data_IF_279781061140
#
_entry.id   IF_279781061140
#
_cell.length_a   1.000
_cell.length_b   1.000
_cell.length_c   1.000
_cell.angle_alpha   90.00
_cell.angle_beta   90.00
_cell.angle_gamma   90.00
#
_symmetry.space_group_name_H-M   'P 1'
#
loop_
_entity.id
_entity.type
_entity.pdbx_description
1 polymer ?
#
# COMPACT_ATOMS: atom_id res chain seq x y z
N UNK A 1 -9.71 6.62 -14.27
CA UNK A 1 -10.09 6.03 -14.05
C UNK A 1 -9.45 5.71 -12.51
N UNK A 2 -10.43 4.71 -11.53
CA UNK A 2 -9.27 4.96 -10.26
C UNK A 2 -10.47 3.87 -9.34
N UNK A 3 -9.55 3.70 -8.36
CA UNK A 3 -9.99 2.50 -7.18
C UNK A 3 -10.34 2.75 -5.69
N UNK A 4 -10.57 1.97 -5.05
CA UNK A 4 -10.90 2.32 -3.44
C UNK A 4 -10.43 2.82 -2.97
N UNK A 5 -8.68 2.61 -3.20
CA UNK A 5 -7.55 3.76 -2.46
C UNK A 5 -7.44 5.15 -2.80
N UNK A 6 -8.07 5.41 -3.84
CA UNK A 6 -8.43 6.94 -4.37
C UNK A 6 -9.37 7.62 -3.85
N UNK A 7 -8.69 8.92 -3.08
CA UNK A 7 -9.94 9.89 -2.34
C UNK A 7 -11.03 10.10 -2.89
N UNK A 8 -12.11 10.31 -2.65
CA UNK A 8 -13.50 10.80 -3.51
C UNK A 8 -13.06 12.03 -3.60
N UNK A 9 -12.35 12.98 -2.68
CA UNK A 9 -12.14 14.50 -2.66
C UNK A 9 -11.63 14.93 -4.20
N UNK A 10 -10.31 13.76 -4.62
CA UNK A 10 -10.19 13.88 -5.68
C UNK A 10 -10.99 13.95 -7.12
N UNK A 11 -12.37 12.82 -7.16
CA UNK A 11 -12.69 12.75 -8.18
C UNK A 11 -13.70 13.98 -8.42
N UNK A 12 -13.76 15.04 -7.51
CA UNK A 12 -15.07 15.83 -7.44
C UNK A 12 -14.26 17.40 -8.35
N UNK A 13 -12.33 17.15 -8.20
CA UNK A 13 -11.72 17.96 -9.04
C UNK A 13 -11.98 17.51 -10.79
N UNK A 14 -12.39 16.56 -11.23
CA UNK A 14 -12.59 15.93 -12.33
C UNK A 14 -13.73 16.91 -13.23
N UNK A 15 -13.44 17.71 -14.69
CA UNK A 15 -13.84 18.59 -15.15
C UNK A 15 -14.82 17.88 -15.51
N UNK A 16 -16.35 18.87 -15.75
CA UNK A 16 -17.21 18.54 -16.36
C UNK A 16 -17.18 17.71 -17.69
N UNK A 17 -17.99 16.54 -17.64
CA UNK A 17 -18.15 15.54 -18.93
C UNK A 17 -16.86 14.71 -18.96
N UNK A 18 -16.00 14.76 -17.70
CA UNK A 18 -15.11 13.79 -17.25
C UNK A 18 -15.80 12.20 -17.09
N UNK A 19 -15.41 11.32 -17.94
CA UNK A 19 -15.90 9.58 -17.91
C UNK A 19 -15.03 9.17 -16.80
N UNK A 20 -15.94 9.24 -15.48
CA UNK A 20 -14.89 8.31 -14.26
C UNK A 20 -15.40 7.11 -14.25
N UNK A 21 -14.32 6.21 -14.53
CA UNK A 21 -14.03 4.49 -14.38
C UNK A 21 -13.62 3.73 -13.22
N UNK A 22 -14.60 3.10 -12.29
CA UNK A 22 -14.01 2.24 -11.32
C UNK A 22 -13.53 0.94 -11.63
N UNK A 23 -12.11 1.00 -11.57
CA UNK A 23 -11.81 -0.21 -11.50
C UNK A 23 -11.23 -1.43 -10.56
N UNK A 24 -11.73 -0.81 -9.41
CA UNK A 24 -11.79 -1.49 -7.98
C UNK A 24 -12.25 -2.75 -7.69
N UNK A 25 -11.97 -3.37 -6.56
CA UNK A 25 -12.79 -4.41 -6.20
C UNK A 25 -13.98 -4.19 -5.55
N UNK A 26 -15.03 -4.12 -6.30
CA UNK A 26 -16.68 -4.26 -6.19
C UNK A 26 -17.02 -5.45 -5.33
N UNK A 27 -18.07 -5.56 -4.12
CA UNK A 27 -18.38 -6.28 -3.20
C UNK A 27 -19.63 -6.84 -4.22
N UNK A 28 -18.94 -8.24 -4.22
CA UNK A 28 -19.75 -9.32 -5.19
C UNK A 28 -19.42 -8.99 -6.17
N UNK A 29 -18.68 -8.34 -7.25
CA UNK A 29 -18.55 -8.83 -8.71
C UNK A 29 -17.30 -8.47 -9.09
N UNK A 30 -17.11 -9.40 -10.13
CA UNK A 30 -15.86 -10.14 -10.44
C UNK A 30 -14.90 -8.90 -10.27
N UNK A 31 -13.45 -9.23 -9.61
CA UNK A 31 -12.61 -7.97 -9.45
C UNK A 31 -11.98 -8.47 -10.75
N UNK A 32 -11.67 -7.20 -11.57
CA UNK A 32 -10.55 -6.91 -12.66
C UNK A 32 -9.71 -7.18 -12.41
N UNK A 33 -8.86 -7.99 -13.16
CA UNK A 33 -7.53 -8.59 -13.13
C UNK A 33 -6.93 -7.44 -13.88
N UNK A 34 -5.46 -7.45 -13.28
CA UNK A 34 -4.23 -6.16 -13.85
C UNK A 34 -4.73 -6.15 -15.19
N UNK A 35 -4.76 -7.20 -16.35
CA UNK A 35 -4.53 -7.28 -17.28
C UNK A 35 -5.55 -6.77 -18.46
N UNK A 36 -7.07 -6.93 -17.72
CA UNK A 36 -8.10 -6.14 -17.90
C UNK A 36 -8.12 -4.70 -17.79
N UNK A 37 -7.84 -4.38 -16.60
CA UNK A 37 -6.99 -2.26 -15.91
C UNK A 37 -6.40 -2.11 -17.12
N UNK A 38 -4.88 -2.63 -17.61
CA UNK A 38 -4.22 -2.13 -18.10
C UNK A 38 -4.86 -2.35 -20.00
N UNK A 39 -5.54 -3.32 -20.59
CA UNK A 39 -6.50 -3.36 -22.00
C UNK A 39 -7.24 -1.91 -21.62
N UNK A 40 -8.13 -2.16 -20.71
CA UNK A 40 -8.67 -0.99 -20.55
C UNK A 40 -8.40 0.44 -20.55
N UNK A 41 -6.97 0.78 -20.06
CA UNK A 41 -6.12 2.13 -20.11
C UNK A 41 -6.03 2.26 -21.72
N UNK A 42 -5.84 1.46 -22.43
CA UNK A 42 -4.86 1.19 -23.87
C UNK A 42 -6.45 1.43 -24.75
N UNK A 43 -7.64 0.75 -24.39
CA UNK A 43 -8.57 1.34 -25.30
C UNK A 43 -9.15 2.39 -24.79
N UNK A 44 -8.95 3.25 -23.79
CA UNK A 44 -8.92 4.51 -23.55
C UNK A 44 -8.74 5.56 -24.39
N UNK A 45 -7.66 5.04 -24.38
CA UNK A 45 -6.22 6.40 -24.74
C UNK A 45 -6.30 6.22 -26.06
N UNK A 46 -7.20 5.73 -27.10
CA UNK A 46 -7.31 5.84 -28.54
C UNK A 46 -8.50 6.76 -28.47
N UNK A 47 -9.32 6.97 -27.72
CA UNK A 47 -10.63 8.24 -27.97
C UNK A 47 -10.54 9.20 -27.05
N UNK A 48 -9.38 9.39 -26.01
CA UNK A 48 -9.44 10.49 -25.33
C UNK A 48 -8.20 10.98 -25.67
N UNK A 49 -7.91 12.21 -25.16
CA UNK A 49 -6.93 12.94 -25.69
C UNK A 49 -5.97 12.65 -24.28
N UNK A 50 -6.46 13.16 -22.86
CA UNK A 50 -6.03 12.29 -21.87
C UNK A 50 -6.60 11.35 -20.92
N UNK A 51 -5.98 10.25 -20.42
CA UNK A 51 -6.49 9.18 -19.71
C UNK A 51 -5.95 9.29 -18.28
N UNK A 52 -6.23 9.59 -17.31
CA UNK A 52 -5.94 9.43 -16.08
C UNK A 52 -6.07 8.40 -15.19
N UNK A 53 -4.89 7.53 -14.43
CA UNK A 53 -5.14 6.31 -13.94
C UNK A 53 -5.08 7.30 -12.49
N UNK A 54 -5.88 7.48 -11.74
CA UNK A 54 -5.61 7.77 -9.96
C UNK A 54 -5.24 6.55 -9.27
N UNK A 55 -4.53 6.76 -8.58
CA UNK A 55 -3.97 5.90 -7.45
C UNK A 55 -3.87 6.57 -5.98
N UNK A 56 -4.24 5.23 -5.10
CA UNK A 56 -3.55 5.93 -3.49
C UNK A 56 -2.00 5.74 -3.47
N UNK A 57 -1.45 6.75 -2.77
CA UNK A 57 -0.07 6.61 -2.60
C UNK A 57 0.54 7.24 -3.66
N UNK A 58 2.05 6.55 -3.96
CA UNK A 58 2.80 6.46 -5.11
C UNK A 58 2.33 5.44 -5.97
N UNK A 59 1.96 6.05 -7.15
CA UNK A 59 2.09 4.91 -8.39
C UNK A 59 3.21 3.26 -8.69
N UNK A 60 4.42 3.78 -8.29
CA UNK A 60 5.22 2.80 -8.05
C UNK A 60 5.74 1.98 -6.73
N UNK A 61 4.99 2.75 -6.00
CA UNK A 61 5.40 1.59 -4.53
C UNK A 61 4.31 0.66 -4.34
N UNK A 62 4.47 -0.17 -4.57
CA UNK A 62 3.47 -1.38 -4.68
C UNK A 62 2.08 -0.87 -5.41
N UNK A 63 1.91 -0.33 -6.08
CA UNK A 63 0.40 0.18 -6.67
C UNK A 63 0.64 -0.36 -8.13
N UNK A 64 1.88 -0.97 -8.98
CA UNK A 64 1.52 -1.69 -10.00
C UNK A 64 1.74 -0.94 -11.04
N UNK A 65 1.50 0.51 -10.89
CA UNK A 65 1.82 1.27 -12.03
C UNK A 65 3.08 1.21 -13.18
N UNK A 66 3.74 0.30 -12.47
CA UNK A 66 5.04 0.44 -13.81
C UNK A 66 4.53 -0.80 -14.45
N UNK A 67 3.23 -2.01 -14.12
CA UNK A 67 2.67 -2.67 -14.95
C UNK A 67 1.98 -2.11 -16.17
N UNK A 68 1.45 -1.08 -15.70
CA UNK A 68 0.04 -0.28 -16.57
C UNK A 68 1.11 0.78 -17.46
N UNK A 69 1.97 1.38 -17.11
CA UNK A 69 2.98 1.81 -17.79
C UNK A 69 3.53 1.39 -19.34
N UNK A 70 4.62 0.34 -18.50
CA UNK A 70 5.14 -0.74 -19.79
C UNK A 70 4.28 -1.22 -20.79
N UNK A 71 2.84 -1.90 -20.07
CA UNK A 71 1.75 -2.05 -21.26
C UNK A 71 1.42 -0.80 -21.71
N UNK A 72 1.66 0.16 -21.54
CA UNK A 72 0.65 1.59 -22.55
C UNK A 72 2.02 1.87 -23.32
N UNK A 73 3.38 1.68 -22.87
CA UNK A 73 4.71 2.24 -23.62
C UNK A 73 5.04 1.17 -24.61
N UNK A 74 4.63 -0.04 -24.52
CA UNK A 74 4.82 -1.09 -25.70
C UNK A 74 3.75 -1.06 -26.68
N UNK A 75 2.94 -0.18 -26.86
CA UNK A 75 1.64 0.03 -27.60
C UNK A 75 1.76 1.55 -28.34
N UNK A 76 3.32 2.23 -28.14
CA UNK A 76 3.26 3.47 -28.27
C UNK A 76 2.58 4.22 -27.62
N UNK A 77 1.91 4.47 -26.32
CA UNK A 77 1.33 4.91 -25.55
C UNK A 77 2.32 6.30 -24.66
N UNK A 78 1.74 7.46 -25.08
CA UNK A 78 3.27 7.92 -24.16
C UNK A 78 2.13 8.61 -22.33
N UNK A 79 3.22 8.05 -21.34
CA UNK A 79 2.72 7.60 -20.08
C UNK A 79 3.60 8.78 -19.33
N UNK A 80 2.90 9.76 -18.41
CA UNK A 80 3.31 10.70 -17.56
C UNK A 80 3.32 9.68 -15.96
N UNK A 81 4.37 10.02 -15.60
CA UNK A 81 3.66 9.62 -13.97
C UNK A 81 4.23 10.83 -12.97
N UNK A 82 3.01 10.95 -12.22
CA UNK A 82 3.14 12.13 -11.25
C UNK A 82 3.30 11.34 -9.89
N UNK A 83 4.61 11.79 -9.38
CA UNK A 83 4.48 10.73 -8.15
C UNK A 83 3.71 11.07 -6.47
N UNK A 84 3.89 9.95 -6.18
CA UNK A 84 2.86 10.47 -4.39
C UNK A 84 3.60 10.16 -3.06
N UNK A 85 2.87 10.24 -2.34
CA UNK A 85 3.29 10.10 -0.86
C UNK A 85 2.96 8.55 -0.78
N UNK A 86 4.35 7.48 -0.72
CA UNK A 86 3.39 7.02 -0.45
C UNK A 86 3.03 6.40 1.25
N UNK A 87 2.02 5.27 1.39
CA UNK A 87 1.83 5.63 2.60
C UNK A 87 2.68 4.72 3.52
N UNK A 88 4.25 4.01 2.93
CA UNK A 88 5.22 3.79 3.57
C UNK A 88 6.10 4.79 4.77
N UNK A 89 5.79 6.10 4.15
CA UNK A 89 5.97 7.14 4.95
C UNK A 89 4.67 8.47 5.28
N UNK A 90 3.59 8.75 4.57
CA UNK A 90 2.52 9.20 5.23
C UNK A 90 1.96 8.39 6.36
N UNK A 91 1.67 7.26 6.62
CA UNK A 91 0.90 5.86 7.81
C UNK A 91 1.92 6.55 8.50
N UNK A 92 2.92 6.82 8.41
CA UNK A 92 3.78 6.75 9.81
C UNK A 92 3.86 8.15 10.42
N UNK A 93 4.37 8.69 9.23
CA UNK A 93 3.89 10.66 9.57
C UNK A 93 3.13 10.51 10.37
N UNK A 94 1.93 10.81 10.00
CA UNK A 94 0.70 10.63 10.76
C UNK A 94 0.52 10.34 11.94
N UNK A 95 1.11 8.90 11.96
CA UNK A 95 0.81 8.16 13.24
C UNK A 95 1.85 9.26 14.28
N UNK A 96 2.69 9.57 14.04
CA UNK A 96 3.94 10.73 14.55
C UNK A 96 4.93 9.92 14.72
N UNK A 97 5.11 9.24 13.88
CA UNK A 97 6.43 7.85 13.88
C UNK A 97 7.63 8.64 12.88
N UNK A 98 8.45 8.94 13.10
CA UNK A 98 9.52 9.56 12.30
C UNK A 98 10.18 7.86 11.43
N UNK A 99 10.12 7.51 10.27
CA UNK A 99 10.46 6.92 9.50
C UNK A 99 12.44 6.33 9.79
N UNK A 100 13.31 8.18 9.90
CA UNK A 100 14.89 7.80 10.05
C UNK A 100 14.52 8.80 11.36
N UNK A 101 15.52 8.82 12.10
CA UNK A 101 16.06 9.26 13.22
C UNK A 101 17.35 9.31 13.31
N UNK A 102 18.06 11.08 13.83
CA UNK A 102 19.33 10.84 13.70
C UNK A 102 20.13 10.02 14.69
N UNK A 103 20.61 9.38 14.90
CA UNK A 103 21.50 8.66 16.04
C UNK A 103 20.89 7.52 16.45
N UNK A 104 19.30 6.94 15.48
CA UNK A 104 18.34 6.22 15.93
C UNK A 104 18.48 4.95 14.34
N UNK A 105 17.95 6.00 13.91
CA UNK A 105 17.58 4.94 12.53
C UNK A 105 17.68 5.59 11.26
N UNK A 106 19.13 5.15 10.90
CA UNK A 106 19.90 5.78 9.19
C UNK A 106 19.57 5.54 7.84
N UNK A 107 18.49 4.53 8.02
CA UNK A 107 17.94 4.01 6.53
C UNK A 107 16.92 3.38 7.38
N UNK A 108 15.80 3.12 5.85
CA UNK A 108 14.45 2.14 5.63
C UNK A 108 14.24 1.60 4.74
N UNK A 109 13.65 0.36 5.40
CA UNK A 109 13.14 -1.02 4.11
C UNK A 109 11.85 -0.90 4.35
N UNK A 110 11.56 -1.05 3.01
CA UNK A 110 9.81 -0.87 2.59
C UNK A 110 9.57 -2.42 1.95
N UNK A 111 8.80 -3.19 2.54
CA UNK A 111 8.66 -4.54 2.01
C UNK A 111 7.09 -4.99 1.80
N UNK A 112 6.89 -5.69 0.92
CA UNK A 112 5.13 -6.16 1.20
C UNK A 112 5.39 -7.46 1.61
N UNK A 113 4.53 -7.71 2.17
CA UNK A 113 3.78 -8.41 3.51
C UNK A 113 2.62 -9.85 2.60
N UNK A 114 2.33 -8.83 1.42
CA UNK A 114 2.03 -9.82 0.58
C UNK A 114 2.09 -10.59 -0.88
N UNK A 115 1.68 -11.44 -1.43
CA UNK A 115 2.33 -12.32 -2.31
C UNK A 115 1.33 -12.22 -3.57
N UNK A 116 1.97 -12.29 -4.73
CA UNK A 116 1.04 -12.39 -5.79
C UNK A 116 -0.42 -13.47 -6.13
N UNK A 117 -0.43 -14.56 -5.15
CA UNK A 117 -1.12 -15.41 -4.91
C UNK A 117 -2.30 -15.28 -3.74
N UNK A 118 -2.34 -13.84 -3.28
CA UNK A 118 -3.07 -13.22 -2.01
C UNK A 118 -2.79 -14.58 -1.00
N UNK A 119 -1.22 -14.65 -0.61
CA UNK A 119 -0.25 -15.55 0.21
C UNK A 119 0.16 -14.85 1.06
N UNK A 120 1.33 -15.20 1.91
CA UNK A 120 2.29 -14.70 3.45
C UNK A 120 3.48 -14.21 2.13
N UNK A 121 4.16 -13.31 1.86
CA UNK A 121 5.12 -13.10 0.90
C UNK A 121 5.91 -13.68 1.63
N UNK A 122 6.98 -14.72 0.88
CA UNK A 122 8.34 -15.23 1.33
C UNK A 122 9.45 -14.35 1.79
N UNK A 123 9.65 -14.07 2.85
CA UNK A 123 10.17 -12.71 3.12
C UNK A 123 11.59 -13.13 3.59
N UNK A 124 13.04 -12.78 3.13
CA UNK A 124 13.86 -13.43 3.74
C UNK A 124 14.54 -12.16 4.87
N UNK A 125 14.18 -12.90 6.41
CA UNK A 125 14.24 -12.07 7.08
C UNK A 125 15.27 -11.97 7.50
N UNK A 126 16.38 -12.63 7.23
CA UNK A 126 18.16 -12.14 7.97
C UNK A 126 18.67 -11.62 7.19
N UNK A 127 18.02 -10.48 5.93
CA UNK A 127 18.23 -9.45 5.26
C UNK A 127 17.73 -7.88 6.40
N UNK A 128 16.80 -8.45 7.47
CA UNK A 128 16.15 -7.35 7.90
C UNK A 128 16.58 -6.80 9.86
N UNK A 129 17.69 -7.54 9.66
CA UNK A 129 18.43 -7.54 11.18
C UNK A 129 19.06 -6.35 11.89
N UNK A 130 19.50 -5.30 10.98
CA UNK A 130 20.41 -4.45 11.86
C UNK A 130 19.17 -3.28 11.70
N UNK A 131 19.46 -3.06 13.19
CA UNK A 131 18.34 -2.20 14.41
C UNK A 131 18.52 -0.95 14.30
N UNK A 132 19.59 -0.45 13.30
CA UNK A 132 19.49 0.74 12.28
C UNK A 132 19.18 1.24 11.40
N UNK A 133 17.96 0.66 10.98
CA UNK A 133 17.04 0.18 9.74
C UNK A 133 15.57 -0.23 10.44
N UNK A 134 14.87 0.94 10.09
CA UNK A 134 13.66 0.93 9.84
C UNK A 134 12.66 0.17 9.05
N UNK A 135 12.61 -1.17 9.48
CA UNK A 135 11.55 -1.78 8.42
C UNK A 135 10.12 -1.53 8.75
N UNK A 136 9.43 -1.30 6.82
CA UNK A 136 8.20 -1.10 7.10
C UNK A 136 7.48 -2.14 5.91
N UNK A 137 6.43 -2.69 6.62
CA UNK A 137 5.92 -3.97 5.92
C UNK A 137 4.45 -3.23 5.24
N UNK A 138 4.07 -3.29 4.08
CA UNK A 138 3.15 -2.52 3.53
C UNK A 138 2.09 -4.21 3.61
N UNK A 139 0.67 -4.02 3.69
CA UNK A 139 -0.27 -4.92 3.81
C UNK A 139 0.04 -6.27 4.44
N UNK A 140 0.51 -6.10 5.58
CA UNK A 140 0.63 -6.40 6.63
C UNK A 140 0.29 -6.85 7.57
N UNK A 141 -1.39 -6.56 7.89
CA UNK A 141 -2.04 -6.65 8.81
C UNK A 141 -2.46 -7.94 9.09
N UNK A 142 -2.49 -8.96 8.58
CA UNK A 142 -3.10 -10.09 8.55
C UNK A 142 -1.71 -10.78 8.99
N UNK A 143 -0.68 -10.40 8.89
CA UNK A 143 0.94 -11.32 9.02
C UNK A 143 1.84 -10.72 10.16
N UNK A 144 0.61 -9.78 10.80
CA UNK A 144 1.60 -9.10 12.13
C UNK A 144 2.67 -10.14 12.95
N UNK A 145 1.75 -11.15 13.00
CA UNK A 145 2.39 -11.86 14.08
C UNK A 145 3.58 -12.87 13.74
N UNK A 146 3.59 -13.41 12.35
CA UNK A 146 4.33 -13.89 11.40
C UNK A 146 6.06 -13.42 11.57
N UNK A 147 5.38 -12.40 10.81
CA UNK A 147 5.94 -11.16 10.71
C UNK A 147 7.02 -11.21 11.63
N UNK A 148 6.25 -10.78 12.77
CA UNK A 148 7.38 -10.61 13.92
C UNK A 148 7.86 -11.82 14.57
N UNK A 149 7.76 -12.78 14.52
CA UNK A 149 8.11 -13.89 15.03
C UNK A 149 9.22 -14.14 13.92
N UNK A 150 9.31 -13.76 12.57
CA UNK A 150 10.00 -13.87 11.50
C UNK A 150 11.35 -13.28 12.02
N UNK A 151 11.12 -11.97 12.19
CA UNK A 151 12.55 -11.27 12.84
C UNK A 151 13.27 -11.12 14.03
N UNK A 152 12.06 -11.40 15.48
CA UNK A 152 12.96 -12.36 16.26
C UNK A 152 13.83 -13.79 16.14
N UNK A 153 12.99 -14.26 14.96
CA UNK A 153 13.99 -15.48 14.73
C UNK A 153 14.89 -15.50 14.02
N UNK A 154 14.93 -14.28 13.38
CA UNK A 154 16.30 -13.94 12.58
C UNK A 154 17.59 -12.90 13.36
N UNK A 155 17.07 -12.48 14.78
CA UNK A 155 18.23 -12.34 15.54
C UNK A 155 17.78 -10.96 15.33
N UNK A 156 16.90 -9.80 15.13
CA UNK A 156 16.31 -8.88 16.07
C UNK A 156 15.39 -9.49 17.43
N UNK A 157 16.08 -8.01 18.31
CA UNK A 157 15.56 -7.94 19.76
C UNK A 157 14.11 -8.43 19.64
N UNK A 158 13.53 -9.01 21.09
CA UNK A 158 11.93 -8.62 21.42
C UNK A 158 11.57 -7.59 21.61
N UNK A 159 12.34 -6.77 22.13
CA UNK A 159 12.13 -5.38 22.85
C UNK A 159 12.43 -4.04 21.88
N UNK A 160 13.04 -4.45 20.75
CA UNK A 160 12.64 -3.70 19.39
C UNK A 160 11.52 -2.89 19.43
N UNK A 161 11.22 -1.53 19.66
CA UNK A 161 10.33 -1.13 19.80
C UNK A 161 9.59 -0.89 17.88
N UNK A 162 7.84 -1.25 17.98
CA UNK A 162 7.46 -1.71 16.77
C UNK A 162 5.80 -1.19 16.86
N UNK A 163 5.25 -0.69 15.82
CA UNK A 163 3.89 -0.26 15.61
C UNK A 163 3.05 -0.91 14.66
N UNK A 164 1.95 -0.88 14.50
CA UNK A 164 1.17 -1.25 13.37
C UNK A 164 0.19 0.03 13.23
N UNK A 165 0.00 0.46 12.11
CA UNK A 165 -0.84 1.36 11.68
C UNK A 165 -2.41 1.14 10.59
N UNK A 166 -3.41 1.14 10.97
CA UNK A 166 -4.39 0.69 9.97
C UNK A 166 -4.89 2.51 9.32
N UNK A 167 -5.57 2.17 8.42
CA UNK A 167 -6.54 3.13 7.70
C UNK A 167 -5.37 4.43 7.91
N UNK A 168 -3.95 4.30 7.50
CA UNK A 168 -3.27 5.78 7.67
C UNK A 168 -3.88 7.06 7.34
N UNK A 169 -3.44 8.20 7.42
CA UNK A 169 -3.80 9.15 7.00
C UNK A 169 -5.45 9.64 6.83
N UNK A 170 -6.19 8.42 7.29
CA UNK A 170 -7.82 8.99 7.47
C UNK A 170 -8.20 8.87 8.70
N UNK A 171 -9.42 9.74 8.97
CA UNK A 171 -9.99 10.23 9.85
C UNK A 171 -10.23 8.54 11.00
N UNK A 172 -10.52 7.48 10.77
CA UNK A 172 -10.60 6.04 11.03
C UNK A 172 -9.34 5.49 11.23
N UNK A 173 -8.32 6.48 10.86
CA UNK A 173 -6.41 5.96 11.15
C UNK A 173 -6.84 5.09 12.91
N UNK A 174 -6.16 4.08 13.22
CA UNK A 174 -5.74 3.86 14.44
C UNK A 174 -4.06 3.22 14.68
N UNK A 175 -3.75 3.58 15.45
CA UNK A 175 -2.08 2.66 15.64
C UNK A 175 -1.96 1.80 17.44
N UNK A 176 -1.27 1.13 17.23
CA UNK A 176 -0.75 0.04 18.80
C UNK A 176 0.79 0.32 18.47
N UNK A 177 0.94 0.70 19.48
CA UNK A 177 2.88 1.02 19.66
C UNK A 177 3.09 0.05 20.74
N UNK A 178 4.36 -0.97 20.59
CA UNK A 178 4.62 -1.85 21.62
C UNK A 178 5.72 -2.18 21.20
N UNK A 179 6.69 -3.35 21.10
CA UNK A 179 7.75 -3.80 20.81
C UNK A 179 7.36 -5.20 20.09
N UNK A 180 8.15 -5.41 19.15
CA UNK A 180 8.18 -6.85 18.47
C UNK A 180 7.81 -8.26 19.30
N UNK A 181 7.90 -8.52 20.66
CA UNK A 181 7.08 -9.12 21.55
C UNK A 181 5.80 -9.22 21.83
N UNK A 182 5.46 -7.66 21.83
CA UNK A 182 3.93 -7.36 21.89
C UNK A 182 3.38 -7.51 20.85
N UNK A 183 3.62 -7.24 19.53
CA UNK A 183 3.02 -7.40 18.67
C UNK A 183 2.79 -8.89 18.43
N UNK A 184 3.69 -9.57 18.61
CA UNK A 184 3.12 -11.07 18.69
C UNK A 184 1.87 -11.36 19.34
N UNK A 185 1.69 -10.72 20.07
CA UNK A 185 0.74 -11.20 21.28
C UNK A 185 -0.78 -11.10 20.63
N UNK A 186 -0.82 -9.74 19.91
CA UNK A 186 -2.23 -8.74 19.52
C UNK A 186 -2.91 -9.34 18.36
N UNK A 187 -3.91 -9.14 18.78
CA UNK A 187 -5.19 -10.04 18.51
C UNK A 187 -5.99 -8.33 17.43
N UNK A 188 -5.16 -7.97 16.41
CA UNK A 188 -5.55 -7.18 15.41
C UNK A 188 -6.85 -7.82 14.65
N UNK A 189 -8.00 -7.66 15.03
CA UNK A 189 -8.95 -8.10 14.57
C UNK A 189 -9.12 -6.73 13.27
N UNK A 190 -8.83 -7.26 11.97
CA UNK A 190 -9.18 -6.14 10.68
C UNK A 190 -10.89 -5.98 11.18
N UNK A 191 -10.99 -4.67 10.57
CA UNK A 191 -11.83 -3.93 10.84
C UNK A 191 -13.18 -5.07 9.87
N UNK A 192 -14.06 -5.30 10.72
CA UNK A 192 -14.85 -6.54 9.73
C UNK A 192 -15.08 -6.06 8.85
N UNK A 193 -15.78 -6.13 7.67
CA UNK A 193 -16.66 -5.66 6.81
C UNK A 193 -18.13 -5.54 6.80
N UNK A 194 -18.47 -5.30 7.96
CA UNK A 194 -19.66 -5.29 8.70
C UNK A 194 -20.25 -3.87 9.08
N UNK A 195 -18.89 -2.62 9.44
CA UNK A 195 -19.39 -1.35 9.92
C UNK A 195 -19.87 -0.30 8.91
N UNK A 196 -20.09 -1.05 7.48
CA UNK A 196 -20.18 0.51 7.00
C UNK A 196 -21.82 0.34 6.36
N UNK A 197 -22.49 0.47 7.09
CA UNK A 197 -24.02 0.38 7.11
C UNK A 197 -24.93 1.17 8.23
N UNK A 198 -24.93 2.27 8.22
CA UNK A 198 -25.28 3.32 9.10
C UNK A 198 -25.62 4.92 8.58
#
# INVERSE_FOLDING_TARGET
MYDRLSSPEFLSMAKAGCELIYVGKENHKHVMKQDAINELLYEKSKYHELVVRLKGGDPYVFGRGGEEALYLVDRNVEVEVVPGVSSSVAALAAAGIPITHRGIAKGFQVITAHSRKDEEADIDYSLLTDETITCVFLMGLAHVKSIAAGLMKAGRRADTPAAVISNGTLAAQRKCIGTLADLSLIHISEPTRQAEIS
#
